data_IF_428228213344
#
_entry.id   IF_428228213344
#
_cell.length_a   1.000
_cell.length_b   1.000
_cell.length_c   1.000
_cell.angle_alpha   90.00
_cell.angle_beta   90.00
_cell.angle_gamma   90.00
#
_symmetry.space_group_name_H-M   'P 1'
#
loop_
_entity.id
_entity.type
_entity.pdbx_description
1 polymer ?
#
# COMPACT_ATOMS: atom_id res chain seq x y z
N UNK A 1 -10.61 10.86 -49.55
CA UNK A 1 -9.40 10.05 -49.78
C UNK A 1 -8.19 10.46 -49.42
N UNK A 2 -7.66 9.51 -48.80
CA UNK A 2 -6.21 9.85 -48.69
C UNK A 2 -5.23 9.44 -49.96
N UNK A 3 -4.64 10.73 -50.78
CA UNK A 3 -4.06 10.26 -51.61
C UNK A 3 -2.56 9.95 -51.47
N UNK A 4 -2.28 8.81 -51.41
CA UNK A 4 -1.25 8.22 -51.17
C UNK A 4 0.45 8.35 -52.07
N UNK A 5 -0.22 8.60 -53.10
CA UNK A 5 0.98 9.03 -54.72
C UNK A 5 1.63 10.17 -54.00
N UNK A 6 0.41 11.17 -53.46
CA UNK A 6 1.34 12.22 -52.91
C UNK A 6 2.20 12.23 -51.96
N UNK A 7 1.81 11.20 -50.68
CA UNK A 7 2.35 11.43 -49.92
C UNK A 7 3.91 10.94 -50.16
N UNK A 8 4.00 9.63 -51.10
CA UNK A 8 5.19 8.95 -51.57
C UNK A 8 6.04 9.40 -52.24
N UNK A 9 5.54 10.87 -53.47
CA UNK A 9 6.32 11.62 -53.85
C UNK A 9 6.90 12.57 -52.86
N UNK A 10 6.31 13.15 -52.29
CA UNK A 10 6.89 14.12 -50.75
C UNK A 10 8.07 13.19 -50.28
N UNK A 11 7.60 11.61 -50.01
CA UNK A 11 8.82 11.33 -48.98
C UNK A 11 10.31 10.97 -49.71
N UNK A 12 9.64 10.34 -51.03
CA UNK A 12 10.81 10.19 -52.19
C UNK A 12 11.62 11.48 -52.43
N UNK A 13 11.10 12.44 -52.40
CA UNK A 13 12.48 14.08 -52.38
C UNK A 13 13.25 14.31 -51.43
N UNK A 14 12.05 14.01 -49.84
CA UNK A 14 13.34 14.16 -48.87
C UNK A 14 14.12 13.00 -48.76
N UNK A 15 13.77 11.82 -49.03
CA UNK A 15 15.10 10.84 -49.17
C UNK A 15 15.78 10.99 -50.03
N UNK A 16 15.76 11.61 -51.45
CA UNK A 16 16.97 11.68 -51.96
C UNK A 16 17.35 13.04 -51.67
N UNK A 17 17.22 13.78 -50.93
CA UNK A 17 17.87 14.77 -50.66
C UNK A 17 18.60 14.52 -49.27
N UNK A 18 18.06 13.70 -48.38
CA UNK A 18 18.86 13.00 -47.16
C UNK A 18 19.85 11.83 -47.76
N UNK A 19 20.04 11.61 -48.91
CA UNK A 19 20.82 10.62 -49.12
C UNK A 19 21.99 11.36 -49.42
N UNK A 20 21.60 12.52 -50.46
CA UNK A 20 22.74 13.15 -51.24
C UNK A 20 23.20 13.77 -50.17
N UNK A 21 22.74 14.26 -49.20
CA UNK A 21 23.59 14.53 -48.07
C UNK A 21 24.46 13.95 -47.02
N UNK A 22 23.92 12.57 -46.58
CA UNK A 22 23.95 11.69 -46.06
C UNK A 22 25.74 10.97 -46.73
N UNK A 23 25.64 10.53 -48.23
CA UNK A 23 26.68 10.47 -49.06
C UNK A 23 27.90 11.85 -49.03
N UNK A 24 27.34 12.87 -48.43
CA UNK A 24 28.42 14.35 -48.68
C UNK A 24 29.11 14.43 -47.34
N UNK A 25 29.07 13.20 -46.32
CA UNK A 25 29.56 13.31 -45.03
C UNK A 25 30.61 12.15 -45.22
N UNK A 26 31.54 12.46 -44.68
CA UNK A 26 33.01 11.28 -44.54
C UNK A 26 32.92 10.37 -43.85
N UNK A 27 33.41 9.21 -43.99
CA UNK A 27 32.69 8.11 -43.85
C UNK A 27 32.48 7.73 -42.14
N UNK A 28 33.50 8.51 -41.10
CA UNK A 28 33.19 8.37 -40.19
C UNK A 28 32.06 9.11 -39.10
N UNK A 29 31.69 10.08 -39.92
CA UNK A 29 30.40 10.79 -39.77
C UNK A 29 28.54 9.96 -40.31
N UNK A 30 29.12 9.16 -41.29
CA UNK A 30 28.26 8.18 -42.00
C UNK A 30 27.81 7.18 -41.09
N UNK A 31 28.80 6.66 -40.28
CA UNK A 31 28.95 5.42 -39.60
C UNK A 31 27.94 5.99 -38.07
N UNK A 32 28.41 7.47 -37.76
CA UNK A 32 28.04 7.76 -36.13
C UNK A 32 26.70 8.31 -36.22
N UNK A 33 25.90 8.90 -37.76
CA UNK A 33 24.41 9.05 -38.14
C UNK A 33 23.68 7.73 -37.96
N UNK A 34 24.12 6.57 -38.78
CA UNK A 34 23.84 5.01 -38.86
C UNK A 34 23.87 4.86 -37.61
N UNK A 35 24.40 4.43 -36.30
CA UNK A 35 24.22 4.10 -35.10
C UNK A 35 23.59 5.40 -34.27
N UNK A 36 23.57 6.41 -34.45
CA UNK A 36 22.79 7.07 -33.80
C UNK A 36 20.83 7.03 -34.70
N UNK A 37 20.60 7.09 -35.63
CA UNK A 37 19.48 6.45 -36.15
C UNK A 37 19.18 5.26 -34.95
N UNK A 38 19.79 4.47 -35.07
CA UNK A 38 19.64 2.80 -34.45
C UNK A 38 19.48 2.68 -33.13
N UNK A 39 20.21 3.62 -32.19
CA UNK A 39 20.19 4.23 -30.76
C UNK A 39 19.01 4.75 -30.77
N UNK A 40 18.30 5.92 -31.30
CA UNK A 40 17.09 6.87 -31.37
C UNK A 40 15.78 5.80 -31.18
N UNK A 41 15.82 4.45 -32.12
CA UNK A 41 15.13 3.56 -32.68
C UNK A 41 14.74 2.76 -31.57
N UNK A 42 15.82 1.97 -30.82
CA UNK A 42 15.53 1.11 -29.83
C UNK A 42 15.00 2.04 -28.27
N UNK A 43 15.67 3.04 -28.38
CA UNK A 43 15.11 3.97 -27.27
C UNK A 43 13.73 4.44 -27.46
N UNK A 44 13.29 4.64 -28.54
CA UNK A 44 11.25 4.59 -29.17
C UNK A 44 11.22 3.49 -28.56
N UNK A 45 11.35 2.25 -28.94
CA UNK A 45 10.89 1.16 -28.77
C UNK A 45 10.60 0.61 -27.18
N UNK A 46 11.88 0.88 -26.34
CA UNK A 46 11.32 1.09 -25.08
C UNK A 46 10.47 2.07 -24.52
N UNK A 47 10.83 3.31 -24.83
CA UNK A 47 9.57 4.27 -24.21
C UNK A 47 8.19 3.74 -24.38
N UNK A 48 8.05 3.57 -26.15
CA UNK A 48 6.63 2.69 -26.29
C UNK A 48 6.39 1.48 -25.06
N UNK A 49 7.63 0.86 -25.28
CA UNK A 49 7.07 -0.56 -24.32
C UNK A 49 6.66 0.29 -22.73
N UNK A 50 7.32 0.67 -22.49
CA UNK A 50 7.03 1.77 -20.59
C UNK A 50 5.95 2.26 -20.57
N UNK A 51 5.22 2.83 -21.77
CA UNK A 51 4.17 3.25 -22.40
C UNK A 51 3.07 2.54 -21.89
N UNK A 52 3.24 1.51 -22.92
CA UNK A 52 2.16 0.32 -22.67
C UNK A 52 1.74 0.19 -21.69
N UNK A 53 3.31 -0.78 -20.86
CA UNK A 53 3.02 -0.99 -19.60
C UNK A 53 2.50 -0.65 -18.49
N UNK A 54 2.45 1.16 -18.64
CA UNK A 54 2.33 2.49 -17.84
C UNK A 54 1.06 2.07 -17.94
N UNK A 55 0.69 2.32 -18.91
CA UNK A 55 -1.10 1.95 -19.44
C UNK A 55 -1.77 0.53 -18.69
N UNK A 56 -1.41 -0.44 -19.02
CA UNK A 56 -1.94 -1.43 -18.45
C UNK A 56 -2.07 -1.44 -17.25
N UNK A 57 -0.94 -1.34 -16.32
CA UNK A 57 -1.05 -1.24 -15.12
C UNK A 57 -2.04 0.23 -14.22
N UNK A 58 -2.06 1.09 -14.87
CA UNK A 58 -3.07 2.03 -14.54
C UNK A 58 -4.41 1.30 -14.58
N UNK A 59 -4.86 0.84 -15.82
CA UNK A 59 -6.36 0.12 -16.19
C UNK A 59 -6.74 -0.76 -14.94
N UNK A 60 -5.66 -1.35 -14.92
CA UNK A 60 -5.87 -2.20 -13.63
C UNK A 60 -5.97 -1.66 -12.19
N UNK A 61 -5.50 -0.72 -12.14
CA UNK A 61 -5.66 0.22 -10.85
C UNK A 61 -6.95 0.71 -11.06
N UNK A 62 -7.36 1.37 -12.12
CA UNK A 62 -8.56 1.90 -12.04
C UNK A 62 -9.66 0.86 -11.72
N UNK A 63 -9.85 -0.32 -12.49
CA UNK A 63 -10.78 -1.04 -12.57
C UNK A 63 -10.60 -1.75 -11.32
N UNK A 64 -9.54 -2.53 -10.55
CA UNK A 64 -9.46 -2.69 -8.97
C UNK A 64 -10.15 -1.64 -7.95
N UNK A 65 -9.90 -0.54 -8.00
CA UNK A 65 -10.41 1.21 -7.45
C UNK A 65 -11.90 0.73 -7.38
N UNK A 66 -12.48 0.86 -8.80
CA UNK A 66 -14.04 0.54 -9.08
C UNK A 66 -14.43 -0.25 -7.94
N UNK A 67 -13.74 -1.92 -9.07
CA UNK A 67 -14.86 -2.64 -8.47
C UNK A 67 -14.50 -2.83 -6.39
N UNK A 68 -13.57 -2.36 -5.64
CA UNK A 68 -13.80 -2.13 -4.07
C UNK A 68 -14.42 -0.97 -3.69
N UNK A 69 -15.22 0.31 -4.57
CA UNK A 69 -15.62 0.87 -4.41
C UNK A 69 -17.70 0.44 -4.05
N UNK A 70 -17.71 -0.42 -5.95
CA UNK A 70 -18.94 -0.67 -5.66
C UNK A 70 -19.05 -1.69 -4.87
N UNK A 71 -18.27 -2.61 -4.34
CA UNK A 71 -18.44 -3.59 -3.52
C UNK A 71 -18.80 -2.95 -1.84
N UNK A 72 -18.15 -1.62 -1.88
CA UNK A 72 -18.35 -0.61 -0.69
C UNK A 72 -19.89 -0.33 -0.61
N UNK A 73 -20.17 0.12 -1.85
CA UNK A 73 -21.75 1.05 -1.74
C UNK A 73 -22.38 -0.24 -1.68
N UNK A 74 -22.75 -1.82 -2.09
CA UNK A 74 -23.56 -2.84 -2.61
C UNK A 74 -23.68 -2.93 -0.95
N UNK A 75 -22.43 -3.11 -0.07
CA UNK A 75 -22.28 -3.63 1.40
C UNK A 75 -22.73 -2.48 2.43
N UNK A 76 -23.14 -1.79 1.96
CA UNK A 76 -23.74 -0.44 2.90
C UNK A 76 -24.99 0.10 2.71
N UNK A 77 -25.42 -0.24 1.28
CA UNK A 77 -26.45 -0.48 0.83
C UNK A 77 -27.59 -1.87 1.35
N UNK A 78 -27.34 -3.35 1.01
CA UNK A 78 -27.38 -4.55 2.08
C UNK A 78 -27.58 -3.96 3.32
N UNK A 79 -26.63 -3.48 3.99
CA UNK A 79 -26.70 -3.62 5.47
C UNK A 79 -28.03 -2.66 5.97
N UNK A 80 -28.45 -1.40 5.26
CA UNK A 80 -29.47 -0.35 4.92
C UNK A 80 -30.84 -1.29 5.30
N UNK A 81 -30.91 -1.81 4.26
CA UNK A 81 -32.35 -2.58 3.67
C UNK A 81 -32.33 -3.46 4.52
N UNK A 82 -31.09 -5.04 5.08
CA UNK A 82 -31.22 -5.33 6.37
C UNK A 82 -31.76 -4.64 8.13
N UNK A 83 -31.33 -3.88 7.96
CA UNK A 83 -31.97 -3.23 9.33
C UNK A 83 -33.12 -2.68 8.79
N UNK A 84 -33.53 -2.12 7.99
CA UNK A 84 -35.10 -1.47 7.81
C UNK A 84 -36.08 -3.32 7.85
N UNK A 85 -35.49 -4.00 6.64
CA UNK A 85 -36.15 -5.17 6.68
C UNK A 85 -36.86 -5.68 8.19
N UNK A 86 -35.71 -6.52 9.48
CA UNK A 86 -36.11 -6.64 10.36
C UNK A 86 -36.73 -5.81 11.19
N UNK A 87 -36.49 -4.08 10.89
CA UNK A 87 -37.28 -3.50 11.73
C UNK A 87 -38.80 -3.40 11.11
N UNK A 88 -39.14 -3.51 10.22
CA UNK A 88 -40.52 -3.23 9.58
C UNK A 88 -40.74 -4.62 9.87
N UNK A 89 -40.03 -6.17 9.85
CA UNK A 89 -40.31 -7.34 9.52
C UNK A 89 -40.98 -7.85 11.38
N UNK A 90 -40.64 -7.03 12.59
CA UNK A 90 -40.62 -7.75 13.48
C UNK A 90 -40.37 -8.74 14.35
N UNK A 91 -39.51 -9.65 12.98
CA UNK A 91 -38.77 -10.83 13.47
C UNK A 91 -37.15 -10.59 14.49
N UNK A 92 -36.57 -11.42 15.44
CA UNK A 92 -35.45 -11.12 15.22
C UNK A 92 -34.55 -11.25 14.67
N UNK A 93 -33.74 -10.71 14.30
CA UNK A 93 -32.56 -10.82 13.61
C UNK A 93 -32.39 -12.02 13.18
N UNK A 94 -31.90 -13.78 12.48
CA UNK A 94 -31.77 -14.60 12.32
C UNK A 94 -30.11 -14.18 12.14
N UNK A 95 -28.85 -14.56 13.51
CA UNK A 95 -27.64 -14.76 13.80
C UNK A 95 -27.18 -15.73 12.75
N UNK A 96 -26.89 -14.92 11.51
CA UNK A 96 -25.73 -15.63 10.58
C UNK A 96 -24.51 -16.05 11.30
N UNK A 97 -24.30 -17.11 11.06
CA UNK A 97 -22.93 -17.62 11.90
C UNK A 97 -21.86 -16.79 11.58
N UNK A 98 -21.61 -16.10 10.79
CA UNK A 98 -20.66 -14.96 10.11
C UNK A 98 -20.80 -13.85 11.21
N UNK A 99 -21.63 -13.39 11.58
CA UNK A 99 -21.84 -12.21 12.44
C UNK A 99 -21.39 -13.13 13.64
N UNK A 100 -21.62 -14.27 14.34
CA UNK A 100 -21.43 -15.18 15.40
C UNK A 100 -19.87 -15.30 15.67
N UNK A 101 -19.12 -15.55 14.25
CA UNK A 101 -17.71 -15.53 14.56
C UNK A 101 -16.97 -14.05 14.59
N UNK A 102 -17.49 -13.26 13.87
CA UNK A 102 -17.25 -11.46 14.35
C UNK A 102 -17.45 -11.19 15.70
N UNK A 103 -18.34 -11.71 16.18
CA UNK A 103 -18.93 -10.85 17.92
C UNK A 103 -18.30 -11.56 18.79
N UNK A 104 -18.21 -13.64 18.52
CA UNK A 104 -17.37 -14.18 19.35
C UNK A 104 -15.88 -14.17 18.68
N UNK A 105 -15.27 -13.51 17.79
CA UNK A 105 -14.18 -13.32 17.51
C UNK A 105 -13.87 -11.54 18.01
N UNK A 106 -15.00 -10.69 18.43
CA UNK A 106 -15.05 -10.00 19.22
C UNK A 106 -14.60 -9.86 20.66
N UNK A 107 -15.73 -11.01 20.89
CA UNK A 107 -15.88 -10.95 22.51
C UNK A 107 -14.55 -12.59 22.92
N UNK A 108 -14.44 -13.10 22.15
CA UNK A 108 -13.31 -13.95 22.56
C UNK A 108 -12.01 -13.64 22.13
N UNK A 109 -12.14 -12.31 21.46
CA UNK A 109 -10.56 -12.02 21.62
C UNK A 109 -10.07 -10.85 22.86
N UNK A 110 -11.11 -11.15 23.71
CA UNK A 110 -10.45 -11.79 25.34
C UNK A 110 -9.85 -12.59 26.20
N UNK A 111 -9.13 -12.80 25.09
CA UNK A 111 -7.77 -13.92 25.56
C UNK A 111 -7.47 -13.86 24.40
N UNK A 112 -6.88 -13.47 23.85
CA UNK A 112 -5.62 -13.53 22.95
C UNK A 112 -3.92 -14.20 23.95
N UNK A 113 -3.99 -14.85 24.05
CA UNK A 113 -2.73 -15.67 23.74
C UNK A 113 -1.87 -15.67 22.35
N UNK A 114 -1.48 -14.28 23.06
CA UNK A 114 -0.60 -13.50 22.05
C UNK A 114 0.32 -13.99 22.03
N UNK A 115 0.96 -14.76 21.04
CA UNK A 115 2.34 -15.39 20.46
C UNK A 115 2.71 -13.74 20.00
N UNK A 116 3.45 -13.23 20.86
CA UNK A 116 4.36 -12.12 20.63
C UNK A 116 4.91 -12.53 19.10
N UNK A 117 4.97 -12.09 18.07
CA UNK A 117 6.13 -10.84 17.12
C UNK A 117 6.98 -10.66 17.88
N UNK A 118 8.51 -10.59 17.79
CA UNK A 118 9.44 -10.71 18.87
C UNK A 118 9.76 -9.06 18.70
N UNK A 119 8.90 -7.83 18.94
CA UNK A 119 9.34 -6.67 19.20
C UNK A 119 9.79 -6.69 20.72
N UNK A 120 11.35 -6.69 20.75
CA UNK A 120 12.02 -6.19 21.57
C UNK A 120 11.68 -5.38 22.82
N UNK A 121 10.39 -5.98 23.62
CA UNK A 121 9.76 -5.48 24.67
C UNK A 121 10.67 -5.35 26.09
N UNK A 122 11.66 -3.86 25.83
CA UNK A 122 12.99 -3.72 27.04
C UNK A 122 12.11 -4.07 28.37
N UNK A 123 12.59 -4.53 29.51
CA UNK A 123 12.34 -4.81 30.27
C UNK A 123 13.04 -3.68 31.40
N UNK A 124 11.37 -2.68 32.17
CA UNK A 124 11.82 -2.00 32.60
C UNK A 124 11.44 -2.39 34.29
N UNK A 125 12.11 -1.88 35.48
CA UNK A 125 12.18 -1.58 36.64
C UNK A 125 10.92 -1.13 37.14
N UNK A 126 9.60 -1.98 37.72
CA UNK A 126 8.27 -0.93 37.75
C UNK A 126 8.69 0.39 39.02
N UNK A 127 9.71 0.79 39.09
CA UNK A 127 10.23 2.37 40.15
C UNK A 127 11.23 2.97 38.89
N UNK A 128 10.92 2.78 37.81
CA UNK A 128 11.42 3.48 36.83
C UNK A 128 10.27 5.00 36.66
N UNK A 129 11.20 6.29 37.05
CA UNK A 129 10.81 7.43 36.66
C UNK A 129 10.29 7.98 35.68
N UNK A 130 10.92 7.68 34.53
CA UNK A 130 10.94 8.07 33.27
C UNK A 130 11.32 7.04 32.02
N UNK A 131 10.57 7.69 30.98
CA UNK A 131 10.32 6.65 29.79
C UNK A 131 11.96 6.24 29.02
N UNK A 132 12.43 5.18 28.85
CA UNK A 132 14.14 4.66 28.65
C UNK A 132 13.88 5.75 27.33
N UNK A 133 13.35 6.07 26.07
CA UNK A 133 13.04 5.83 24.66
C UNK A 133 13.05 7.46 24.79
N UNK A 134 11.89 8.33 25.56
CA UNK A 134 11.77 9.57 25.29
C UNK A 134 12.31 10.63 26.26
N UNK A 135 12.61 9.91 27.60
CA UNK A 135 12.69 10.91 28.36
C UNK A 135 11.55 11.05 29.41
N UNK A 136 10.56 11.56 29.00
CA UNK A 136 9.72 11.74 29.46
C UNK A 136 9.13 11.06 30.79
N UNK A 137 8.71 11.90 31.85
CA UNK A 137 8.19 11.13 33.17
C UNK A 137 7.20 10.27 33.02
N UNK A 138 7.18 9.05 33.72
CA UNK A 138 6.10 8.27 33.24
C UNK A 138 5.11 8.07 34.42
N UNK A 139 3.76 8.63 34.11
CA UNK A 139 2.66 9.25 35.19
C UNK A 139 2.33 8.48 35.80
N UNK A 140 1.74 8.48 36.97
CA UNK A 140 1.10 7.58 38.07
C UNK A 140 -0.15 6.47 37.72
N UNK A 141 -0.59 7.06 36.50
CA UNK A 141 -1.55 5.94 35.82
C UNK A 141 -0.83 5.07 35.14
N UNK A 142 0.48 5.21 34.55
CA UNK A 142 1.34 4.23 33.34
C UNK A 142 1.38 3.17 34.52
N UNK A 143 2.34 3.66 35.52
CA UNK A 143 2.91 2.84 37.12
C UNK A 143 2.00 2.36 37.67
N UNK A 144 0.71 2.70 37.89
CA UNK A 144 -0.04 1.62 38.39
C UNK A 144 -0.83 1.00 37.49
N UNK A 145 -0.86 1.13 35.90
CA UNK A 145 -1.11 -0.36 35.21
C UNK A 145 0.32 -1.18 34.50
N UNK A 146 1.63 -0.37 34.97
CA UNK A 146 2.66 -1.31 34.72
C UNK A 146 2.59 -2.53 36.03
N UNK A 147 2.24 -2.04 37.54
CA UNK A 147 1.91 -2.96 38.60
C UNK A 147 1.09 -4.01 38.12
N UNK A 148 -0.30 -3.54 37.66
CA UNK A 148 -1.53 -4.59 37.70
C UNK A 148 -1.06 -5.01 36.93
N UNK A 149 -1.15 -4.70 35.09
CA UNK A 149 -1.35 -5.78 34.16
C UNK A 149 0.32 -5.87 33.45
N UNK A 150 1.17 -5.56 34.32
CA UNK A 150 2.79 -5.70 33.67
C UNK A 150 3.33 -5.48 32.85
N UNK A 151 2.62 -4.50 31.78
CA UNK A 151 2.46 -4.11 30.78
C UNK A 151 1.85 -2.60 30.54
N UNK A 152 2.67 -1.47 29.55
CA UNK A 152 2.51 -0.29 29.63
C UNK A 152 2.72 0.30 28.60
N UNK A 153 2.25 1.21 28.02
CA UNK A 153 2.71 2.19 27.01
C UNK A 153 2.59 3.46 26.90
N UNK A 154 4.20 4.10 26.63
CA UNK A 154 4.54 5.24 27.12
C UNK A 154 2.75 6.26 25.85
N UNK A 155 2.63 7.22 26.37
CA UNK A 155 1.53 8.31 25.93
C UNK A 155 2.31 9.00 25.16
N UNK A 156 3.57 9.56 25.43
CA UNK A 156 4.36 10.46 24.61
C UNK A 156 4.99 9.80 23.52
N UNK A 157 5.72 8.52 23.16
CA UNK A 157 6.01 7.87 22.21
C UNK A 157 5.74 6.20 21.69
N UNK A 158 4.65 6.15 22.50
CA UNK A 158 3.34 4.51 21.84
C UNK A 158 4.81 3.38 21.78
N UNK A 159 5.72 3.32 22.67
CA UNK A 159 6.58 2.63 23.14
C UNK A 159 6.17 1.34 24.13
N UNK A 160 5.88 0.37 24.06
CA UNK A 160 5.55 -0.83 25.16
C UNK A 160 6.86 -1.56 26.20
N UNK A 161 6.46 -1.04 27.51
CA UNK A 161 7.46 -1.99 28.65
C UNK A 161 6.56 -2.81 29.14
N UNK A 162 7.55 -3.66 29.17
CA UNK A 162 6.86 -4.99 30.38
C UNK A 162 7.73 -4.85 31.62
N UNK A 163 6.84 -5.22 33.00
CA UNK A 163 7.64 -5.09 34.12
C UNK A 163 7.47 -6.69 34.55
N UNK A 164 8.76 -7.05 34.89
CA UNK A 164 8.92 -8.45 35.61
C UNK A 164 8.23 -8.33 36.86
N UNK A 165 7.52 -8.97 37.18
CA UNK A 165 6.98 -9.00 38.21
C UNK A 165 7.94 -9.57 39.45
N UNK A 166 8.90 -8.56 39.78
CA UNK A 166 9.62 -9.27 40.63
C UNK A 166 8.82 -9.50 42.24
N UNK A 167 8.70 -10.89 42.74
CA UNK A 167 8.26 -11.12 43.38
C UNK A 167 9.00 -11.19 44.68
N UNK A 168 9.03 -10.08 45.52
CA UNK A 168 10.13 -9.84 46.53
C UNK A 168 9.45 -10.83 47.97
N UNK A 169 10.11 -12.13 47.90
CA UNK A 169 9.40 -12.99 48.91
C UNK A 169 9.91 -12.47 50.57
N UNK A 170 9.35 -11.83 50.73
CA UNK A 170 10.02 -11.24 52.20
C UNK A 170 10.03 -12.63 53.14
N UNK A 171 11.21 -12.61 53.48
CA UNK A 171 11.77 -13.42 54.27
C UNK A 171 11.56 -12.99 56.06
#
# INVERSE_FOLDING_TARGET
>A
MVDWNSILDQVLIYWEEFASWFLNIPIYGQILVIFGAVAILIIAGVLVYYILKGVAYLVYYILKGTYLLLKAIFLGIYKLFKELYYAISGKPKPINEQEKEKVLNINSNVSQEINPIPSELQMINPNAAYCSECGSPLSEKMLHQLSENGVVYCVNCGKGYKSSLIVVENY
#
